data_IF_388281906328
#
_entry.id   IF_388281906328
#
_cell.length_a   1.000
_cell.length_b   1.000
_cell.length_c   1.000
_cell.angle_alpha   90.00
_cell.angle_beta   90.00
_cell.angle_gamma   90.00
#
_symmetry.space_group_name_H-M   'P 1'
#
loop_
_entity.id
_entity.type
_entity.pdbx_description
1 polymer ?
#
# COMPACT_ATOMS: atom_id res chain seq x y z
N UNK A 1 -10.20 -30.09 10.46
CA UNK A 1 -11.18 -29.36 11.31
C UNK A 1 -10.42 -28.49 12.04
N UNK A 2 -10.01 -27.04 11.36
CA UNK A 2 -8.91 -26.23 12.13
C UNK A 2 -9.48 -24.69 12.69
N UNK A 3 -9.34 -24.82 13.84
CA UNK A 3 -10.12 -24.18 15.04
C UNK A 3 -10.28 -22.45 14.15
N UNK A 4 -11.94 -22.06 14.05
CA UNK A 4 -11.80 -20.78 13.75
C UNK A 4 -11.91 -19.61 14.56
N UNK A 5 -10.68 -19.69 15.69
CA UNK A 5 -10.56 -18.86 16.64
C UNK A 5 -9.22 -18.16 16.63
N UNK A 6 -8.22 -18.61 15.54
CA UNK A 6 -6.88 -17.90 15.82
C UNK A 6 -6.43 -16.77 14.67
N UNK A 7 -7.39 -16.69 13.77
CA UNK A 7 -7.42 -15.86 12.77
C UNK A 7 -7.99 -14.19 13.56
N UNK A 8 -8.94 -14.40 14.62
CA UNK A 8 -9.47 -13.44 15.18
C UNK A 8 -8.69 -12.47 15.93
N UNK A 9 -7.75 -13.51 16.89
CA UNK A 9 -6.91 -12.51 17.51
C UNK A 9 -5.55 -12.22 17.04
N UNK A 10 -5.20 -12.34 15.92
CA UNK A 10 -3.98 -12.18 15.26
C UNK A 10 -4.44 -10.56 15.02
N UNK A 11 -5.91 -10.03 14.50
CA UNK A 11 -6.15 -8.27 13.73
C UNK A 11 -6.48 -8.10 15.21
N UNK A 12 -7.17 -8.25 16.68
CA UNK A 12 -6.94 -7.49 17.77
C UNK A 12 -5.69 -7.05 18.68
N UNK A 13 -4.69 -8.29 18.19
CA UNK A 13 -3.39 -7.59 18.46
C UNK A 13 -2.37 -6.78 18.31
N UNK A 14 -2.58 -6.51 16.67
CA UNK A 14 -1.83 -5.74 16.18
C UNK A 14 -2.56 -4.11 16.67
N UNK A 15 -4.34 -4.13 16.94
CA UNK A 15 -4.52 -2.63 16.89
C UNK A 15 -4.63 -2.58 18.79
N UNK A 16 -4.71 -3.71 19.63
CA UNK A 16 -3.67 -3.16 20.97
C UNK A 16 -2.52 -2.99 21.46
N UNK A 17 -1.40 -2.83 20.47
CA UNK A 17 0.17 -3.31 20.37
C UNK A 17 0.39 -1.51 20.22
N UNK A 18 -0.42 -0.88 19.33
CA UNK A 18 -0.36 0.78 18.99
C UNK A 18 -0.76 1.80 20.15
N UNK A 19 -1.29 1.62 21.24
CA UNK A 19 -2.52 1.69 22.20
C UNK A 19 -1.49 1.51 23.82
N UNK A 20 -0.59 1.24 23.27
CA UNK A 20 0.24 1.06 25.36
C UNK A 20 1.35 2.22 25.46
N UNK A 21 1.36 2.91 24.45
CA UNK A 21 3.19 3.93 24.34
C UNK A 21 2.38 5.24 24.56
N UNK A 22 1.66 5.42 26.08
CA UNK A 22 1.53 6.76 26.56
C UNK A 22 0.67 6.40 27.90
N UNK A 23 1.15 6.55 28.81
CA UNK A 23 0.33 6.46 30.41
C UNK A 23 1.14 7.76 30.92
N UNK A 24 0.75 9.09 31.30
CA UNK A 24 1.00 10.05 32.30
C UNK A 24 0.47 9.35 33.29
N UNK A 25 1.33 9.54 34.83
CA UNK A 25 1.34 9.29 36.41
C UNK A 25 -0.32 10.06 36.52
N UNK A 26 -0.33 9.38 37.62
CA UNK A 26 -1.51 9.55 38.22
C UNK A 26 -1.65 10.78 39.57
N UNK A 27 -2.21 11.90 39.49
CA UNK A 27 -2.57 12.43 40.36
C UNK A 27 -4.13 13.35 39.88
N UNK A 28 -5.10 12.95 40.33
CA UNK A 28 -6.16 13.71 40.80
C UNK A 28 -7.63 13.07 41.21
N UNK A 29 -8.24 12.46 42.13
CA UNK A 29 -9.46 11.87 42.50
C UNK A 29 -10.52 12.65 42.85
N UNK A 30 -10.49 13.73 42.11
CA UNK A 30 -11.45 15.10 42.26
C UNK A 30 -12.47 14.96 40.68
N UNK A 31 -12.10 14.61 39.84
CA UNK A 31 -12.87 14.01 38.49
C UNK A 31 -13.63 12.96 38.32
N UNK A 32 -13.75 12.46 39.28
CA UNK A 32 -14.50 10.75 39.10
C UNK A 32 -15.82 11.03 39.77
N UNK A 33 -16.34 11.77 40.57
CA UNK A 33 -17.33 12.58 41.27
C UNK A 33 -18.47 12.79 40.62
N UNK A 34 -18.22 13.90 39.56
CA UNK A 34 -18.83 14.68 38.64
C UNK A 34 -19.80 14.01 37.35
N UNK A 35 -19.43 12.58 37.09
CA UNK A 35 -19.63 11.41 36.18
C UNK A 35 -21.06 10.45 36.56
N UNK A 36 -21.18 10.22 37.63
CA UNK A 36 -22.66 9.75 38.21
C UNK A 36 -23.84 10.12 38.25
N UNK A 37 -24.20 11.69 38.21
CA UNK A 37 -25.29 12.20 38.35
C UNK A 37 -26.27 12.37 37.34
N UNK A 38 -25.71 12.82 36.41
CA UNK A 38 -26.50 13.47 34.88
C UNK A 38 -27.41 12.09 33.88
N UNK A 39 -26.89 10.95 34.39
CA UNK A 39 -27.42 9.64 33.80
C UNK A 39 -28.69 9.41 34.07
N UNK A 40 -29.63 9.86 34.88
CA UNK A 40 -31.33 10.28 35.58
C UNK A 40 -32.22 10.77 34.79
N UNK A 41 -32.27 11.59 33.87
CA UNK A 41 -33.22 12.15 33.15
C UNK A 41 -33.91 11.53 32.62
N UNK A 42 -35.79 10.64 32.91
CA UNK A 42 -36.34 10.73 32.46
C UNK A 42 -36.50 10.78 31.03
N UNK A 43 -36.64 9.96 30.37
CA UNK A 43 -37.78 9.80 28.79
C UNK A 43 -38.80 9.55 29.12
N UNK A 44 -39.75 10.52 29.06
CA UNK A 44 -40.87 10.65 28.55
C UNK A 44 -41.30 10.80 27.17
N UNK A 45 -41.87 10.16 26.74
CA UNK A 45 -43.01 9.76 25.41
C UNK A 45 -43.56 10.67 25.14
N UNK A 46 -43.80 11.95 23.75
CA UNK A 46 -44.70 12.48 23.15
C UNK A 46 -45.56 11.45 22.97
N UNK A 47 -46.76 12.00 22.80
CA UNK A 47 -47.91 11.29 22.12
C UNK A 47 -47.85 11.04 20.74
N UNK A 48 -48.39 10.07 20.05
CA UNK A 48 -48.41 9.47 18.91
C UNK A 48 -49.54 10.58 18.24
N UNK A 49 -48.68 11.49 17.17
CA UNK A 49 -49.76 11.52 15.64
C UNK A 49 -50.35 10.56 14.92
N UNK A 50 -51.56 10.68 14.81
CA UNK A 50 -52.56 9.29 14.06
C UNK A 50 -52.06 10.48 12.52
N UNK A 51 -51.17 10.41 11.46
CA UNK A 51 -51.25 11.02 10.04
C UNK A 51 -52.29 9.63 9.26
N UNK A 52 -53.31 10.43 9.19
CA UNK A 52 -54.25 10.16 7.58
C UNK A 52 -53.93 9.12 7.07
N UNK A 53 -54.41 7.67 6.69
CA UNK A 53 -53.61 6.72 5.29
C UNK A 53 -54.47 6.75 4.34
N UNK A 54 -54.00 7.36 3.40
CA UNK A 54 -54.31 8.12 1.89
C UNK A 54 -53.26 8.46 0.79
N UNK A 55 -52.45 7.82 0.70
CA UNK A 55 -51.43 7.95 -0.95
C UNK A 55 -51.50 7.30 -1.52
N UNK A 56 -51.60 6.66 -2.56
CA UNK A 56 -50.93 5.55 -3.41
C UNK A 56 -49.31 5.75 -3.67
N UNK A 57 -48.63 4.73 -3.34
CA UNK A 57 -47.32 4.96 -3.36
C UNK A 57 -47.21 4.69 -4.89
N UNK A 58 -46.97 5.18 -5.85
CA UNK A 58 -46.40 5.40 -6.84
C UNK A 58 -44.53 4.75 -7.18
N UNK A 59 -44.74 3.53 -7.25
CA UNK A 59 -43.21 2.66 -6.88
C UNK A 59 -42.56 3.69 -7.86
N UNK A 60 -41.61 4.84 -7.88
CA UNK A 60 -40.54 5.08 -8.89
C UNK A 60 -39.70 3.53 -8.96
N UNK A 61 -39.82 3.58 -10.10
CA UNK A 61 -39.09 2.77 -10.71
C UNK A 61 -37.19 2.77 -10.01
N UNK A 62 -36.65 1.63 -9.46
CA UNK A 62 -35.35 2.11 -8.67
C UNK A 62 -34.59 1.77 -9.39
N UNK A 63 -33.69 3.23 -9.42
CA UNK A 63 -32.24 3.36 -10.48
C UNK A 63 -31.96 1.80 -11.06
N UNK A 64 -31.78 1.48 -11.96
CA UNK A 64 -30.90 0.35 -12.42
C UNK A 64 -29.19 1.44 -12.12
N UNK A 65 -28.36 1.12 -10.92
CA UNK A 65 -27.37 1.08 -10.70
C UNK A 65 -26.88 0.14 -11.78
N UNK A 66 -25.89 0.69 -12.62
CA UNK A 66 -25.41 0.28 -13.75
C UNK A 66 -24.30 -0.82 -13.11
N UNK A 67 -24.63 -2.21 -13.40
CA UNK A 67 -23.33 -3.14 -13.02
C UNK A 67 -22.28 -2.61 -13.51
N UNK A 68 -21.44 -2.07 -13.22
CA UNK A 68 -20.02 -2.17 -13.48
C UNK A 68 -19.56 -3.75 -13.45
N UNK A 69 -18.98 -4.14 -14.66
CA UNK A 69 -18.24 -5.60 -15.16
C UNK A 69 -17.56 -5.93 -13.85
N UNK A 70 -17.42 -7.18 -13.08
CA UNK A 70 -16.89 -7.68 -12.08
C UNK A 70 -15.70 -8.59 -12.76
N UNK A 71 -15.73 -8.69 -13.74
CA UNK A 71 -15.41 -9.76 -14.72
C UNK A 71 -13.83 -9.16 -15.38
N UNK A 72 -12.97 -10.10 -15.42
CA UNK A 72 -11.74 -9.73 -16.08
C UNK A 72 -11.85 -9.32 -17.61
N UNK A 73 -11.79 -7.96 -18.36
CA UNK A 73 -12.32 -8.15 -19.49
C UNK A 73 -11.11 -8.67 -20.75
N UNK A 74 -11.56 -9.55 -21.42
CA UNK A 74 -11.44 -10.61 -22.41
C UNK A 74 -10.28 -9.78 -23.54
N UNK A 75 -9.54 -9.75 -24.40
CA UNK A 75 -9.42 -8.91 -26.05
C UNK A 75 -8.12 -10.15 -26.57
N UNK A 76 -9.34 -10.85 -26.98
CA UNK A 76 -8.23 -11.97 -27.83
C UNK A 76 -7.89 -12.88 -27.02
N UNK A 77 -6.09 -12.96 -27.26
CA UNK A 77 -5.05 -13.26 -25.99
C UNK A 77 -5.45 -12.95 -25.21
N UNK A 78 -5.58 -11.76 -24.30
CA UNK A 78 -5.65 -10.52 -23.51
C UNK A 78 -6.01 -11.09 -22.44
N UNK A 79 -5.65 -10.51 -21.13
CA UNK A 79 -6.39 -10.39 -20.31
C UNK A 79 -6.67 -9.25 -19.34
N UNK A 80 -7.45 -8.53 -18.95
CA UNK A 80 -7.46 -6.88 -18.75
C UNK A 80 -7.92 -7.36 -17.05
N UNK A 81 -7.35 -7.00 -15.79
CA UNK A 81 -7.80 -6.82 -14.61
C UNK A 81 -7.14 -5.70 -13.75
N UNK A 82 -8.16 -5.04 -12.70
CA UNK A 82 -7.45 -3.94 -12.10
C UNK A 82 -8.46 -3.90 -10.63
N UNK A 83 -7.68 -2.65 -10.02
CA UNK A 83 -8.29 -2.36 -8.77
C UNK A 83 -7.79 -0.88 -9.01
N UNK A 84 -9.12 -0.03 -8.73
CA UNK A 84 -9.22 1.36 -8.72
C UNK A 84 -9.93 1.94 -7.37
N UNK A 85 -8.63 2.35 -5.98
CA UNK A 85 -9.61 2.88 -5.29
C UNK A 85 -9.54 4.52 -4.83
N UNK A 86 -10.20 5.01 -4.26
CA UNK A 86 -10.17 6.39 -3.50
C UNK A 86 -10.53 6.44 -2.40
N UNK A 87 -9.86 6.93 -1.68
CA UNK A 87 -10.25 7.34 0.03
C UNK A 87 -10.39 8.78 0.43
N UNK A 88 -11.40 9.01 1.37
CA UNK A 88 -11.56 10.46 1.49
C UNK A 88 -11.53 10.15 2.98
N UNK A 89 -11.02 11.16 3.74
CA UNK A 89 -11.11 11.33 5.16
C UNK A 89 -11.02 12.37 5.93
N UNK A 90 -12.21 13.03 6.44
CA UNK A 90 -12.39 14.36 6.92
C UNK A 90 -12.96 14.31 8.37
N UNK A 91 -12.03 15.30 8.99
CA UNK A 91 -12.13 15.54 10.47
C UNK A 91 -12.36 16.98 10.90
N UNK A 92 -13.69 17.84 11.45
CA UNK A 92 -14.14 18.90 11.21
C UNK A 92 -14.04 18.82 13.18
N UNK A 93 -13.31 20.31 13.46
CA UNK A 93 -13.75 20.55 14.96
C UNK A 93 -14.05 21.64 14.84
N UNK A 94 -14.95 22.02 16.21
CA UNK A 94 -15.36 23.53 16.34
C UNK A 94 -16.10 23.80 17.32
N UNK A 95 -15.26 24.57 17.89
CA UNK A 95 -15.45 24.83 19.79
C UNK A 95 -14.96 23.52 20.35
N UNK A 96 -14.42 22.71 19.67
CA UNK A 96 -13.82 21.35 20.63
C UNK A 96 -12.93 21.67 21.49
N UNK A 97 -12.93 21.25 23.00
CA UNK A 97 -12.17 21.13 24.05
C UNK A 97 -11.06 20.36 24.11
N UNK A 98 -11.15 19.10 23.82
CA UNK A 98 -10.66 17.92 24.01
C UNK A 98 -9.51 18.00 23.01
N UNK A 99 -9.18 19.12 22.38
CA UNK A 99 -7.99 19.16 21.28
C UNK A 99 -8.12 18.19 20.08
N UNK A 100 -6.85 18.19 19.48
CA UNK A 100 -6.88 18.06 18.03
C UNK A 100 -7.90 18.93 17.21
N UNK A 101 -7.11 18.59 15.72
CA UNK A 101 -6.90 19.19 14.24
C UNK A 101 -8.12 18.96 13.63
N UNK A 102 -8.27 20.10 13.04
CA UNK A 102 -9.01 19.50 11.67
C UNK A 102 -8.11 19.19 10.55
N UNK A 103 -8.46 18.08 9.67
CA UNK A 103 -7.74 17.28 8.45
C UNK A 103 -8.86 16.69 7.63
N UNK A 104 -8.00 16.86 6.44
CA UNK A 104 -8.60 16.24 5.11
C UNK A 104 -7.68 15.24 4.65
N UNK A 105 -7.66 13.65 4.65
CA UNK A 105 -6.91 12.74 3.84
C UNK A 105 -7.62 12.40 2.67
N UNK A 106 -7.22 12.33 1.84
CA UNK A 106 -7.98 12.37 0.08
C UNK A 106 -6.50 11.16 -0.12
N UNK A 107 -6.89 10.47 -1.28
CA UNK A 107 -5.73 9.72 -1.88
C UNK A 107 -6.49 8.80 -3.25
N UNK A 108 -5.72 8.06 -3.81
CA UNK A 108 -6.07 6.97 -4.75
C UNK A 108 -5.14 5.94 -4.85
N UNK A 109 -5.39 4.65 -5.36
CA UNK A 109 -4.68 3.41 -5.71
C UNK A 109 -5.50 3.19 -6.80
N UNK A 110 -4.35 2.71 -7.97
CA UNK A 110 -4.71 2.00 -8.70
C UNK A 110 -3.21 1.26 -9.40
N UNK A 111 -4.23 -0.50 -9.52
CA UNK A 111 -3.53 -1.13 -9.99
C UNK A 111 -4.10 -1.97 -10.93
N UNK A 112 -3.17 -2.05 -12.52
CA UNK A 112 -3.62 -2.33 -13.41
C UNK A 112 -2.97 -3.57 -13.80
N UNK A 113 -3.34 -4.88 -14.14
CA UNK A 113 -2.66 -5.68 -14.51
C UNK A 113 -3.17 -6.54 -16.06
N UNK A 114 -2.72 -6.54 -17.20
CA UNK A 114 -2.33 -7.06 -18.34
C UNK A 114 -1.80 -8.30 -18.57
N UNK A 115 -2.70 -9.50 -19.06
CA UNK A 115 -1.49 -10.90 -19.07
C UNK A 115 -2.49 -11.16 -20.72
N UNK A 116 -0.71 -11.13 -21.35
CA UNK A 116 -0.74 -12.10 -22.24
C UNK A 116 -0.90 -13.69 -22.44
N UNK A 117 -1.79 -14.56 -22.80
CA UNK A 117 -1.54 -16.15 -23.20
C UNK A 117 -1.67 -16.70 -24.23
N UNK A 118 -0.25 -17.42 -24.64
CA UNK A 118 -0.25 -18.25 -25.65
C UNK A 118 -0.06 -19.57 -25.45
N UNK A 119 0.48 -20.69 -26.21
CA UNK A 119 0.47 -22.00 -25.84
C UNK A 119 2.42 -22.04 -25.50
N UNK A 120 2.83 -21.51 -25.76
CA UNK A 120 4.35 -21.48 -25.63
C UNK A 120 4.95 -19.78 -24.97
N UNK A 121 4.10 -18.54 -25.03
CA UNK A 121 4.55 -17.86 -24.14
C UNK A 121 3.40 -17.27 -23.33
N UNK A 122 4.05 -16.38 -22.67
CA UNK A 122 3.24 -15.78 -21.67
C UNK A 122 3.96 -14.15 -21.52
N UNK A 123 2.96 -13.03 -21.82
CA UNK A 123 3.28 -11.88 -20.76
C UNK A 123 2.27 -11.20 -19.63
N UNK A 124 3.25 -10.85 -18.98
CA UNK A 124 2.31 -10.14 -17.51
C UNK A 124 3.01 -9.05 -17.65
N UNK A 125 2.01 -7.62 -17.19
CA UNK A 125 2.39 -6.55 -17.11
C UNK A 125 1.35 -6.09 -16.28
N UNK A 126 1.93 -5.21 -14.91
CA UNK A 126 1.43 -4.97 -13.62
C UNK A 126 2.13 -3.18 -13.37
N UNK A 127 0.81 -2.53 -13.83
CA UNK A 127 1.13 -1.24 -13.31
C UNK A 127 0.50 -1.20 -11.92
N UNK A 128 0.80 -0.23 -10.57
CA UNK A 128 1.19 -0.33 -9.45
C UNK A 128 1.37 1.24 -9.13
N UNK A 129 0.25 1.92 -8.77
CA UNK A 129 -0.11 3.72 -8.74
C UNK A 129 -0.28 3.55 -7.50
N UNK A 130 0.02 4.78 -6.61
CA UNK A 130 -0.53 5.33 -5.39
C UNK A 130 -0.13 6.81 -5.37
N UNK A 131 -1.04 7.84 -4.58
CA UNK A 131 -0.65 8.57 -4.39
C UNK A 131 -1.74 9.17 -3.15
N UNK A 132 -1.52 9.95 -2.24
CA UNK A 132 -2.24 10.40 -0.78
C UNK A 132 -1.76 11.54 -0.49
N UNK A 133 -2.49 12.36 0.12
CA UNK A 133 -2.60 13.78 0.86
C UNK A 133 -3.08 13.84 1.98
N UNK A 134 -2.54 14.52 3.06
CA UNK A 134 -3.35 15.23 4.44
C UNK A 134 -3.08 16.44 4.23
N UNK A 135 -4.03 17.23 4.37
CA UNK A 135 -4.23 18.71 4.45
C UNK A 135 -4.68 18.53 5.57
N UNK A 136 -3.91 19.31 6.74
CA UNK A 136 -4.14 19.60 8.39
C UNK A 136 -3.40 21.11 8.49
N UNK A 137 -4.23 21.94 9.00
CA UNK A 137 -3.73 23.63 9.55
C UNK A 137 -2.71 24.21 8.46
N UNK A 138 -3.82 24.61 7.17
CA UNK A 138 -2.66 24.76 6.15
C UNK A 138 -1.37 23.99 5.29
N UNK A 139 -1.23 23.05 6.27
CA UNK A 139 0.15 22.26 6.07
C UNK A 139 -0.63 21.01 4.72
N UNK A 140 -0.19 21.15 3.46
CA UNK A 140 -0.23 19.54 2.53
C UNK A 140 1.23 18.33 3.35
N UNK A 141 0.50 17.48 3.49
CA UNK A 141 1.90 16.48 3.57
C UNK A 141 1.11 15.12 2.82
N UNK A 142 2.44 14.57 2.45
CA UNK A 142 2.55 13.75 1.36
C UNK A 142 2.34 11.99 2.20
N UNK A 143 1.31 11.25 2.42
CA UNK A 143 1.03 10.28 2.77
C UNK A 143 1.85 8.78 1.98
N UNK A 144 1.13 8.83 0.41
CA UNK A 144 1.85 7.86 0.01
C UNK A 144 1.78 8.43 -1.62
N UNK A 145 3.58 7.90 -2.02
CA UNK A 145 3.42 8.19 -3.51
C UNK A 145 4.20 6.99 -4.47
N UNK A 146 3.74 6.44 -5.09
CA UNK A 146 4.57 4.89 -5.52
C UNK A 146 4.09 5.26 -7.06
N UNK A 147 4.88 5.22 -8.02
CA UNK A 147 4.81 4.52 -9.63
C UNK A 147 5.60 3.77 -9.48
N UNK A 148 4.95 2.81 -10.00
CA UNK A 148 5.72 0.93 -10.13
C UNK A 148 5.30 0.60 -11.31
N UNK A 149 6.00 -0.17 -12.69
CA UNK A 149 5.95 -0.91 -13.64
C UNK A 149 6.55 -2.22 -13.56
N UNK A 150 6.08 -2.90 -14.05
CA UNK A 150 6.46 -4.46 -14.20
C UNK A 150 6.36 -5.17 -15.19
N UNK A 151 7.08 -5.67 -15.93
CA UNK A 151 7.04 -6.83 -17.13
C UNK A 151 7.51 -8.08 -16.91
N UNK A 152 6.78 -9.31 -17.36
CA UNK A 152 7.32 -10.61 -17.33
C UNK A 152 7.00 -10.86 -18.81
N UNK A 153 8.31 -11.66 -19.38
CA UNK A 153 7.78 -12.24 -20.47
C UNK A 153 8.51 -13.61 -20.32
N UNK A 154 7.38 -14.66 -20.30
CA UNK A 154 7.68 -15.87 -20.13
C UNK A 154 7.46 -17.38 -20.93
N UNK A 155 8.75 -17.62 -21.61
CA UNK A 155 8.60 -18.75 -22.45
C UNK A 155 7.90 -20.48 -21.29
N UNK A 156 7.16 -20.87 -22.17
CA UNK A 156 6.70 -22.05 -20.87
C UNK A 156 7.63 -23.15 -21.62
N UNK A 157 8.48 -24.27 -20.71
CA UNK A 157 9.72 -25.33 -20.64
C UNK A 157 8.50 -26.13 -21.14
N UNK A 158 8.87 -27.40 -22.10
CA UNK A 158 8.47 -28.66 -22.74
C UNK A 158 8.32 -29.51 -21.45
N UNK A 159 7.28 -29.83 -21.46
CA UNK A 159 7.00 -30.87 -20.21
C UNK A 159 7.17 -30.68 -18.50
N UNK A 160 6.98 -28.78 -18.49
CA UNK A 160 6.68 -28.88 -17.51
C UNK A 160 6.54 -27.51 -17.44
N UNK A 161 4.83 -27.21 -16.71
CA UNK A 161 3.82 -26.52 -17.30
C UNK A 161 4.26 -25.23 -16.43
N UNK A 162 4.30 -25.96 -15.00
CA UNK A 162 4.47 -24.83 -13.73
C UNK A 162 6.17 -23.97 -13.65
N UNK A 163 6.96 -24.52 -14.40
CA UNK A 163 8.27 -24.10 -14.61
C UNK A 163 8.61 -23.46 -16.02
N UNK A 164 8.95 -22.20 -15.72
CA UNK A 164 8.89 -21.20 -17.23
C UNK A 164 10.37 -20.40 -17.36
N UNK A 165 11.22 -20.20 -18.02
CA UNK A 165 12.05 -19.37 -18.48
C UNK A 165 11.68 -17.80 -18.86
N UNK A 166 12.56 -17.24 -17.95
CA UNK A 166 11.52 -15.86 -17.82
C UNK A 166 12.61 -14.88 -17.71
N UNK A 167 12.30 -13.56 -18.47
CA UNK A 167 12.45 -12.44 -18.63
C UNK A 167 11.70 -11.30 -17.60
N UNK A 168 12.11 -10.50 -16.91
CA UNK A 168 12.02 -9.70 -16.06
C UNK A 168 11.86 -8.20 -15.53
N UNK A 169 11.68 -7.29 -16.45
CA UNK A 169 12.04 -5.72 -15.86
C UNK A 169 10.97 -4.99 -15.34
N UNK A 170 11.55 -4.73 -14.20
CA UNK A 170 10.88 -3.67 -13.68
C UNK A 170 11.01 -1.81 -13.52
N UNK A 171 10.27 -1.19 -13.46
CA UNK A 171 10.80 0.43 -13.20
C UNK A 171 9.91 0.93 -11.95
N UNK A 172 10.83 1.66 -11.17
CA UNK A 172 9.79 2.62 -9.83
C UNK A 172 10.47 3.72 -9.40
N UNK A 173 9.36 4.75 -9.23
CA UNK A 173 9.89 5.69 -8.76
C UNK A 173 8.34 6.60 -8.24
N UNK A 174 8.81 7.90 -7.92
CA UNK A 174 7.22 8.52 -7.09
C UNK A 174 6.69 9.77 -7.78
N UNK A 175 5.39 10.46 -7.52
CA UNK A 175 5.28 11.06 -8.46
C UNK A 175 5.74 12.53 -8.22
N UNK A 176 5.83 13.12 -7.12
CA UNK A 176 6.14 14.14 -6.61
C UNK A 176 7.08 14.59 -5.44
N UNK A 177 7.26 15.87 -5.23
CA UNK A 177 8.22 16.09 -3.96
C UNK A 177 8.16 15.59 -2.72
N UNK A 178 8.85 15.11 -1.91
CA UNK A 178 8.84 14.18 -0.26
C UNK A 178 9.61 15.38 0.77
N UNK A 179 9.25 15.37 1.59
CA UNK A 179 9.79 16.27 2.62
C UNK A 179 10.28 15.67 4.08
N UNK A 180 11.11 15.54 4.81
CA UNK A 180 11.46 15.03 5.42
C UNK A 180 10.47 15.56 6.63
N UNK A 181 10.12 16.84 6.76
CA UNK A 181 9.52 17.40 8.15
C UNK A 181 7.94 18.05 7.38
N UNK A 182 7.09 18.07 7.78
CA UNK A 182 6.00 18.76 7.21
C UNK A 182 6.20 20.38 7.55
N UNK A 183 5.66 21.24 6.63
CA UNK A 183 6.10 22.60 6.69
C UNK A 183 7.64 22.86 6.16
N UNK A 184 7.99 21.77 5.74
CA UNK A 184 9.29 22.51 4.91
C UNK A 184 9.26 22.95 4.05
N UNK A 185 10.61 24.24 3.74
CA UNK A 185 10.18 24.61 3.00
C UNK A 185 10.58 24.24 1.58
N UNK A 186 9.85 24.71 0.27
CA UNK A 186 9.77 23.80 -1.35
C UNK A 186 11.02 23.56 -1.50
N UNK A 187 12.42 24.19 -1.28
CA UNK A 187 14.39 24.21 -1.56
C UNK A 187 14.29 22.69 -0.68
N UNK A 188 13.82 22.42 0.53
CA UNK A 188 14.11 21.17 1.63
C UNK A 188 13.64 19.67 1.27
N UNK A 189 12.82 19.00 -0.22
CA UNK A 189 12.78 18.00 -0.17
C UNK A 189 13.93 17.32 -0.29
N UNK A 190 13.66 16.28 0.16
CA UNK A 190 14.34 14.55 -0.04
C UNK A 190 14.07 13.69 -1.15
N UNK A 191 13.45 13.87 -1.95
CA UNK A 191 12.75 12.91 -2.88
C UNK A 191 11.95 13.91 -3.79
N UNK A 192 12.01 13.41 -5.28
CA UNK A 192 11.01 13.77 -5.95
C UNK A 192 10.65 12.98 -7.23
N UNK A 193 10.24 13.21 -8.44
CA UNK A 193 10.42 12.29 -9.67
C UNK A 193 11.45 11.34 -10.71
N UNK A 194 11.68 10.91 -10.31
CA UNK A 194 13.13 10.57 -10.94
C UNK A 194 14.50 10.59 -10.34
N UNK A 195 13.86 10.56 -8.61
CA UNK A 195 14.73 11.16 -7.90
C UNK A 195 14.71 10.65 -6.29
N UNK A 196 14.71 9.28 -6.01
CA UNK A 196 15.14 8.56 -7.08
C UNK A 196 14.31 7.87 -8.73
N UNK A 197 14.93 7.22 -9.18
CA UNK A 197 14.26 5.86 -10.09
C UNK A 197 15.34 4.71 -9.80
N UNK A 198 14.56 3.78 -9.48
CA UNK A 198 15.05 2.24 -9.82
C UNK A 198 15.08 1.67 -11.03
N UNK A 199 15.70 0.63 -11.23
CA UNK A 199 14.92 -0.35 -12.39
C UNK A 199 15.52 -1.38 -12.67
N UNK A 200 15.21 -2.63 -12.35
CA UNK A 200 15.33 -4.28 -12.41
C UNK A 200 15.50 -4.74 -13.49
N UNK A 201 16.52 -5.63 -13.78
CA UNK A 201 16.23 -6.34 -15.23
C UNK A 201 16.64 -7.74 -15.36
N UNK A 202 16.22 -8.83 -15.37
CA UNK A 202 16.94 -9.65 -15.03
C UNK A 202 16.59 -11.09 -15.74
N UNK A 203 17.24 -12.04 -16.00
CA UNK A 203 16.59 -13.61 -16.58
C UNK A 203 16.65 -14.35 -15.52
N UNK A 204 15.62 -15.31 -15.95
CA UNK A 204 15.46 -16.48 -14.41
C UNK A 204 14.79 -17.52 -14.95
N UNK A 205 13.82 -17.75 -13.88
CA UNK A 205 12.89 -18.93 -13.84
C UNK A 205 11.42 -18.52 -12.90
N UNK A 206 10.81 -18.94 -13.48
CA UNK A 206 9.03 -18.42 -13.43
C UNK A 206 8.96 -20.00 -12.92
N UNK A 207 8.06 -20.34 -10.95
CA UNK A 207 7.26 -21.14 -11.16
C UNK A 207 6.25 -20.36 -10.67
N UNK A 208 5.14 -20.85 -11.25
CA UNK A 208 3.42 -20.21 -10.92
C UNK A 208 2.51 -21.09 -11.02
N UNK A 209 1.68 -20.94 -9.98
CA UNK A 209 0.41 -21.89 -9.32
C UNK A 209 -1.07 -20.94 -9.35
N UNK A 210 -2.11 -21.63 -8.56
CA UNK A 210 -3.15 -20.51 -8.43
C UNK A 210 -2.97 -19.25 -7.70
N UNK A 211 -2.40 -19.57 -6.16
CA UNK A 211 -1.83 -19.19 -5.08
C UNK A 211 -0.30 -18.25 -5.06
N UNK A 212 0.60 -18.75 -5.98
CA UNK A 212 2.04 -18.57 -5.70
C UNK A 212 2.46 -18.19 -7.35
N UNK A 213 3.31 -17.06 -7.23
CA UNK A 213 4.14 -16.28 -7.80
C UNK A 213 5.45 -16.48 -7.78
N UNK A 214 6.45 -17.28 -7.97
CA UNK A 214 8.02 -17.01 -7.37
C UNK A 214 8.75 -16.77 -9.12
N UNK A 215 9.46 -15.99 -8.88
CA UNK A 215 10.29 -15.66 -10.19
C UNK A 215 12.26 -15.37 -9.37
N UNK A 216 12.82 -16.24 -9.91
CA UNK A 216 14.31 -16.31 -9.38
C UNK A 216 15.13 -16.17 -10.37
N UNK A 217 15.95 -14.91 -10.38
CA UNK A 217 17.13 -14.13 -11.27
C UNK A 217 18.26 -14.94 -10.68
N UNK A 218 19.51 -15.88 -10.98
CA UNK A 218 20.43 -15.86 -10.47
C UNK A 218 21.70 -14.24 -11.39
N UNK A 219 21.02 -13.82 -12.38
CA UNK A 219 21.67 -12.76 -12.74
C UNK A 219 20.86 -11.17 -13.27
N UNK A 220 20.30 -10.53 -12.71
CA UNK A 220 20.00 -9.32 -12.54
C UNK A 220 21.01 -8.27 -12.28
N UNK A 221 20.38 -7.33 -13.04
CA UNK A 221 20.94 -5.45 -12.99
C UNK A 221 19.85 -4.80 -12.48
N UNK A 222 20.46 -4.12 -11.33
CA UNK A 222 19.40 -3.15 -10.27
C UNK A 222 20.42 -2.10 -10.84
N UNK A 223 19.69 -0.40 -11.11
CA UNK A 223 20.02 0.50 -11.50
C UNK A 223 19.02 1.67 -10.70
N UNK A 224 19.90 2.81 -10.17
CA UNK A 224 18.96 3.96 -8.88
C UNK A 224 19.81 5.15 -10.00
N UNK A 225 19.02 5.96 -9.98
CA UNK A 225 18.89 6.73 -10.96
C UNK A 225 18.47 8.00 -9.35
N UNK A 226 18.95 9.48 -9.68
CA UNK A 226 18.98 10.33 -9.26
C UNK A 226 18.95 11.30 -10.46
N UNK A 227 17.94 12.12 -10.65
CA UNK A 227 17.58 13.48 -11.72
C UNK A 227 17.51 14.49 -11.16
N UNK A 228 18.81 15.09 -10.00
CA UNK A 228 18.08 16.41 -9.42
C UNK A 228 19.69 16.46 -8.87
N UNK A 229 20.36 17.89 -9.29
CA UNK A 229 21.21 18.02 -8.85
C UNK A 229 21.49 18.33 -7.46
N UNK A 230 20.43 18.98 -7.22
CA UNK A 230 20.83 19.19 -5.25
C UNK A 230 20.62 17.85 -4.87
N UNK A 231 20.30 16.65 -5.24
CA UNK A 231 20.30 15.18 -4.48
C UNK A 231 21.35 14.65 -4.66
N UNK A 232 22.08 14.93 -6.35
CA UNK A 232 22.98 14.29 -6.79
C UNK A 232 24.41 15.04 -5.63
N UNK A 233 24.34 16.17 -5.47
CA UNK A 233 25.48 16.77 -4.89
C UNK A 233 25.29 16.36 -3.10
N UNK A 234 24.34 16.09 -3.17
CA UNK A 234 23.80 15.27 -1.17
C UNK A 234 24.65 13.83 -1.04
N UNK A 235 24.71 13.07 -2.14
CA UNK A 235 25.40 11.74 -2.22
C UNK A 235 24.54 10.87 -1.76
N UNK A 236 23.13 10.92 -1.77
CA UNK A 236 21.78 10.27 -1.47
C UNK A 236 21.58 8.88 -1.91
N UNK A 237 20.81 8.17 -1.80
CA UNK A 237 20.14 6.59 -2.10
C UNK A 237 21.46 5.80 -3.06
N UNK A 238 22.68 6.05 -1.93
CA UNK A 238 23.35 4.98 -2.34
C UNK A 238 24.33 5.40 -3.04
N UNK A 239 24.18 6.40 -3.91
CA UNK A 239 24.94 7.15 -4.50
C UNK A 239 26.23 7.99 -4.01
N UNK A 240 27.34 7.89 -4.86
CA UNK A 240 28.50 8.65 -4.39
C UNK A 240 28.30 10.25 -4.62
N UNK A 241 28.22 12.03 -3.91
CA UNK A 241 28.35 12.66 -3.97
C UNK A 241 28.42 13.42 -5.37
N UNK A 242 27.89 13.96 -6.44
CA UNK A 242 27.38 14.05 -7.53
C UNK A 242 27.78 12.93 -8.59
N UNK A 243 26.81 11.92 -8.50
CA UNK A 243 26.92 10.66 -9.28
C UNK A 243 25.27 10.30 -9.70
N UNK A 244 25.06 10.62 -10.41
CA UNK A 244 23.36 10.30 -11.50
C UNK A 244 23.28 9.21 -11.36
N UNK A 245 23.99 8.40 -11.39
CA UNK A 245 23.71 6.34 -11.34
C UNK A 245 24.19 5.88 -10.86
N UNK A 246 23.95 4.61 -10.09
CA UNK A 246 24.39 3.64 -9.21
C UNK A 246 23.95 2.43 -10.52
N UNK A 247 25.23 1.06 -10.47
CA UNK A 247 24.86 0.23 -11.24
C UNK A 247 24.94 -1.39 -10.40
N UNK A 248 24.31 -2.04 -10.01
CA UNK A 248 24.66 -3.42 -8.79
C UNK A 248 24.01 -4.62 -10.00
N UNK A 249 25.09 -5.69 -9.90
CA UNK A 249 24.62 -6.66 -10.59
C UNK A 249 24.83 -7.99 -9.10
N UNK A 250 23.61 -8.94 -9.57
CA UNK A 250 23.06 -9.21 -8.38
C UNK A 250 22.15 -10.70 -8.41
N UNK A 251 21.38 -11.37 -7.59
CA UNK A 251 20.61 -12.19 -7.78
C UNK A 251 19.30 -11.47 -7.35
N UNK A 252 18.02 -11.76 -8.33
CA UNK A 252 17.13 -11.61 -7.56
C UNK A 252 16.25 -12.26 -7.52
N UNK A 253 14.90 -12.24 -6.35
CA UNK A 253 13.89 -13.28 -5.74
C UNK A 253 12.39 -12.56 -5.66
N UNK A 254 11.75 -12.89 -6.76
CA UNK A 254 10.43 -12.05 -6.25
C UNK A 254 9.28 -13.20 -6.12
N UNK A 255 8.42 -12.94 -5.22
CA UNK A 255 7.59 -14.06 -4.27
C UNK A 255 6.35 -13.39 -4.26
N UNK A 256 5.27 -13.47 -4.70
CA UNK A 256 4.20 -13.19 -4.67
C UNK A 256 3.02 -13.98 -4.12
N UNK A 257 2.34 -13.94 -3.21
CA UNK A 257 0.95 -15.03 -2.91
C UNK A 257 0.10 -13.71 -2.83
N UNK A 258 -0.78 -14.19 -3.65
CA UNK A 258 -2.31 -13.69 -3.99
C UNK A 258 -3.64 -15.16 -3.47
N UNK A 259 -4.32 -14.53 -2.67
CA UNK A 259 -5.58 -15.29 -2.24
C UNK A 259 -6.80 -14.22 -1.71
N UNK A 260 -8.04 -15.16 -2.95
CA UNK A 260 -9.36 -14.47 -2.21
C UNK A 260 -10.11 -15.47 -1.53
N UNK A 261 -10.53 -15.13 0.17
CA UNK A 261 -10.96 -15.71 0.26
C UNK A 261 -12.25 -15.68 0.98
N UNK A 262 -13.72 -16.82 0.74
CA UNK A 262 -14.46 -17.11 0.67
C UNK A 262 -15.43 -16.00 1.94
N UNK A 263 -14.70 -15.00 2.67
CA UNK A 263 -15.66 -14.33 3.55
C UNK A 263 -15.07 -12.90 3.24
N UNK A 264 -14.91 -12.63 1.76
CA UNK A 264 -15.08 -11.56 1.35
C UNK A 264 -13.37 -10.66 1.76
N UNK A 265 -12.27 -11.41 2.31
CA UNK A 265 -10.80 -10.76 2.42
C UNK A 265 -10.08 -10.90 0.73
N UNK A 266 -9.30 -10.48 0.10
CA UNK A 266 -8.50 -10.73 -0.52
C UNK A 266 -7.35 -10.28 0.16
N UNK A 267 -5.91 -11.40 0.11
CA UNK A 267 -4.76 -11.11 0.56
C UNK A 267 -3.63 -10.67 -0.83
N UNK A 268 -3.09 -9.98 -0.70
CA UNK A 268 -1.78 -9.98 -1.92
C UNK A 268 -0.52 -9.30 -1.46
N UNK A 269 0.17 -10.27 -1.29
CA UNK A 269 1.41 -10.21 -0.29
C UNK A 269 2.56 -10.62 -1.28
N UNK A 270 3.40 -9.83 -1.32
CA UNK A 270 5.05 -9.37 -2.66
C UNK A 270 5.76 -9.49 -1.58
N UNK A 271 7.34 -9.99 -1.92
CA UNK A 271 8.33 -9.87 -1.10
C UNK A 271 9.58 -10.01 -2.13
N UNK A 272 10.30 -9.07 -2.55
CA UNK A 272 11.24 -8.75 -3.45
C UNK A 272 12.66 -8.54 -2.74
N UNK A 273 13.42 -9.63 -3.26
CA UNK A 273 14.85 -9.85 -2.45
C UNK A 273 15.67 -9.66 -3.20
N UNK A 274 16.70 -8.74 -3.20
CA UNK A 274 17.99 -8.62 -4.07
C UNK A 274 19.76 -8.81 -3.52
N UNK A 275 20.00 -9.86 -3.71
CA UNK A 275 21.69 -9.52 -3.20
C UNK A 275 22.92 -9.54 -4.53
N UNK A 276 23.63 -8.16 -4.00
CA UNK A 276 24.35 -7.16 -4.36
C UNK A 276 25.47 -8.63 -4.70
N UNK A 277 25.91 -8.66 -6.28
CA UNK A 277 27.25 -9.54 -5.55
C UNK A 277 28.75 -8.76 -6.17
N UNK A 278 28.66 -7.53 -6.06
CA UNK A 278 29.65 -6.49 -6.29
C UNK A 278 30.08 -6.02 -5.31
N UNK A 279 29.37 -5.82 -3.82
CA UNK A 279 29.43 -4.96 -2.93
C UNK A 279 29.65 -5.78 -1.56
N UNK A 280 28.60 -6.54 -1.45
CA UNK A 280 28.23 -7.75 -0.15
C UNK A 280 27.26 -8.15 -0.62
N UNK A 281 27.99 -9.20 -1.27
CA UNK A 281 26.88 -10.68 -1.75
C UNK A 281 25.70 -11.26 -0.60
N UNK A 282 26.31 -11.42 0.54
CA UNK A 282 25.29 -11.66 1.84
C UNK A 282 24.32 -10.74 2.62
N UNK A 283 24.68 -9.36 1.72
CA UNK A 283 23.52 -8.24 2.18
C UNK A 283 22.39 -8.17 0.80
N UNK A 284 21.20 -8.28 2.31
CA UNK A 284 20.16 -8.76 1.12
C UNK A 284 19.47 -7.89 1.39
N UNK A 285 19.01 -6.88 0.24
CA UNK A 285 18.00 -5.78 0.29
C UNK A 285 16.90 -6.70 0.21
N UNK A 286 15.44 -5.95 0.73
CA UNK A 286 13.77 -6.47 1.32
C UNK A 286 13.32 -5.53 0.62
N UNK A 287 12.39 -5.74 -0.41
CA UNK A 287 10.94 -4.48 -0.16
C UNK A 287 9.90 -5.58 0.18
N UNK A 288 8.85 -5.58 0.75
CA UNK A 288 7.78 -6.19 1.03
C UNK A 288 6.60 -5.45 1.13
N UNK A 289 5.53 -5.78 0.52
CA UNK A 289 4.65 -5.05 0.31
C UNK A 289 3.41 -6.09 0.61
N UNK A 290 2.01 -5.77 1.67
CA UNK A 290 0.75 -6.64 2.03
C UNK A 290 -0.13 -5.83 1.82
N UNK A 291 -0.90 -6.22 1.17
CA UNK A 291 -2.29 -5.43 0.51
C UNK A 291 -3.43 -6.44 1.03
N UNK A 292 -4.25 -6.17 2.19
CA UNK A 292 -5.41 -6.96 3.05
C UNK A 292 -6.63 -5.84 2.59
N UNK A 293 -7.51 -6.28 1.76
CA UNK A 293 -9.03 -5.97 1.41
C UNK A 293 -9.99 -6.51 1.96
N UNK A 294 -11.13 -6.28 2.69
CA UNK A 294 -11.90 -6.77 3.22
C UNK A 294 -12.99 -5.84 2.29
N UNK A 295 -14.25 -6.82 1.53
CA UNK A 295 -15.22 -5.86 0.98
C UNK A 295 -16.42 -5.97 1.55
N UNK A 296 -16.62 -4.73 2.48
CA UNK A 296 -18.17 -4.79 3.28
C UNK A 296 -19.13 -4.74 2.15
N UNK A 297 -19.09 -4.18 1.24
CA UNK A 297 -20.24 -4.13 0.22
C UNK A 297 -19.43 -4.54 -1.52
N UNK A 298 -20.70 -4.17 -2.13
CA UNK A 298 -19.60 -4.24 -3.63
C UNK A 298 -19.22 -3.31 -3.75
N UNK A 299 -18.66 -1.88 -3.63
CA UNK A 299 -18.04 -0.72 -3.77
C UNK A 299 -17.32 -0.13 -2.42
N UNK A 300 -18.17 -0.44 -1.07
CA UNK A 300 -17.31 -0.24 -0.21
C UNK A 300 -16.28 -1.12 0.83
N UNK A 301 -14.93 -1.00 0.81
CA UNK A 301 -13.54 -1.92 1.31
C UNK A 301 -12.87 -0.94 2.51
N UNK A 302 -12.70 -2.21 3.17
CA UNK A 302 -11.68 -1.79 3.90
C UNK A 302 -10.29 -2.42 4.00
N UNK A 303 -9.33 -1.68 3.74
CA UNK A 303 -8.04 -2.19 3.16
C UNK A 303 -6.96 -1.77 4.37
N UNK A 304 -6.15 -2.49 4.18
CA UNK A 304 -4.65 -2.46 5.80
C UNK A 304 -3.95 -2.86 4.30
N UNK A 305 -2.42 -1.64 4.07
CA UNK A 305 -1.73 -1.79 3.26
C UNK A 305 -0.45 -1.75 4.29
N UNK A 306 0.65 -2.47 4.33
CA UNK A 306 1.69 -2.98 5.03
C UNK A 306 3.09 -3.01 4.22
N UNK A 307 3.87 -1.49 4.19
CA UNK A 307 5.23 -1.61 3.43
C UNK A 307 6.42 -1.71 3.94
N UNK A 308 7.23 -2.66 4.10
CA UNK A 308 8.34 -2.80 4.49
C UNK A 308 9.54 -2.67 3.54
N UNK A 309 10.59 -1.99 4.21
CA UNK A 309 11.84 -1.54 3.76
C UNK A 309 12.80 -1.57 4.16
N UNK A 310 13.61 -3.20 3.76
CA UNK A 310 15.10 -2.77 4.19
C UNK A 310 16.32 -2.74 3.55
N UNK A 311 17.22 -1.62 2.97
CA UNK A 311 18.33 -1.88 2.25
C UNK A 311 19.36 -0.93 3.00
N UNK A 312 20.80 -1.73 3.12
CA UNK A 312 21.67 -2.13 3.51
C UNK A 312 22.64 -0.29 3.31
N UNK A 313 22.53 0.04 2.12
CA UNK A 313 22.96 1.33 1.51
C UNK A 313 22.30 2.62 2.08
N UNK A 314 21.11 2.33 2.23
CA UNK A 314 20.08 3.90 3.03
C UNK A 314 20.09 3.78 4.49
N UNK A 315 20.97 4.81 5.23
CA UNK A 315 21.69 4.98 6.40
C UNK A 315 19.71 5.55 7.06
N UNK A 316 18.87 5.02 7.55
CA UNK A 316 17.52 5.25 8.42
C UNK A 316 17.59 5.68 10.20
N UNK A 317 18.54 4.75 10.56
CA UNK A 317 18.50 4.87 12.09
C UNK A 317 20.29 5.47 12.48
N UNK A 318 19.73 6.75 13.48
CA UNK A 318 20.63 7.05 14.66
C UNK A 318 21.47 6.13 15.37
N UNK A 319 22.42 5.32 15.30
CA UNK A 319 23.70 4.69 15.69
C UNK A 319 23.83 4.57 17.02
N UNK A 320 24.26 6.17 17.03
CA UNK A 320 24.99 6.70 18.17
C UNK A 320 24.57 7.52 18.99
N UNK A 321 23.37 8.13 18.52
CA UNK A 321 22.86 8.82 19.28
C UNK A 321 23.00 10.66 19.09
N UNK A 322 23.51 10.52 18.18
CA UNK A 322 23.76 12.51 17.68
C UNK A 322 22.83 12.93 17.17
N UNK A 323 21.66 12.23 16.48
CA UNK A 323 20.74 13.05 15.71
C UNK A 323 20.52 13.13 14.15
N UNK A 324 22.17 12.33 13.79
CA UNK A 324 22.41 12.48 12.43
C UNK A 324 21.76 10.65 12.08
N UNK A 325 21.10 10.02 11.22
CA UNK A 325 21.43 8.89 10.61
C UNK A 325 22.27 8.51 10.08
N UNK A 326 22.91 7.27 10.27
CA UNK A 326 24.13 6.59 10.20
C UNK A 326 24.00 5.53 10.08
N UNK A 327 22.86 4.52 9.97
CA UNK A 327 22.94 3.14 10.08
C UNK A 327 21.59 2.59 9.19
N UNK A 328 21.36 1.23 8.79
CA UNK A 328 20.24 0.92 7.65
C UNK A 328 19.48 0.83 9.21
N UNK A 329 18.37 0.22 8.53
CA UNK A 329 17.25 -0.02 9.45
C UNK A 329 16.21 -0.52 8.38
N UNK A 330 14.94 -1.23 9.52
CA UNK A 330 13.80 -1.19 9.17
C UNK A 330 13.26 -0.21 8.77
N UNK A 331 12.43 0.00 6.73
CA UNK A 331 11.37 1.02 7.19
C UNK A 331 9.74 0.64 7.29
N UNK A 332 9.09 0.99 7.93
CA UNK A 332 7.79 0.67 7.77
C UNK A 332 6.53 1.56 7.44
N UNK A 333 5.66 1.41 6.38
CA UNK A 333 4.64 2.22 6.22
C UNK A 333 3.20 0.99 6.24
N UNK A 334 2.28 1.78 7.32
CA UNK A 334 1.10 1.20 7.36
C UNK A 334 0.34 2.25 6.98
N UNK A 335 -0.40 1.47 6.12
CA UNK A 335 -2.10 2.49 5.64
C UNK A 335 -3.38 1.82 5.76
N UNK A 336 -4.22 2.42 6.58
CA UNK A 336 -5.46 1.44 7.13
C UNK A 336 -6.74 2.73 6.54
N UNK A 337 -7.08 2.27 5.55
CA UNK A 337 -8.78 3.13 5.51
C UNK A 337 -10.03 2.21 5.34
N UNK A 338 -11.13 3.58 4.73
CA UNK A 338 -12.19 2.77 4.12
C UNK A 338 -12.53 3.83 2.82
N UNK A 339 -12.85 3.31 2.30
CA UNK A 339 -12.94 3.88 0.55
C UNK A 339 -13.79 3.09 0.03
N UNK A 340 -14.02 3.63 -1.45
CA UNK A 340 -14.68 3.33 -2.49
C UNK A 340 -13.92 2.19 -3.88
N UNK A 341 -14.23 1.03 -3.55
CA UNK A 341 -13.02 0.26 -4.03
C UNK A 341 -13.87 -0.48 -5.40
N UNK A 342 -13.55 -0.15 -6.78
CA UNK A 342 -13.88 -0.44 -8.05
C UNK A 342 -12.89 -1.80 -8.27
N UNK A 343 -13.45 -3.02 -8.39
CA UNK A 343 -12.19 -4.29 -9.14
C UNK A 343 -13.27 -4.74 -9.95
N UNK A 344 -12.48 -4.85 -10.83
CA UNK A 344 -12.81 -5.83 -12.05
C UNK A 344 -11.74 -6.75 -12.71
N UNK A 345 -12.56 -8.20 -12.81
CA UNK A 345 -11.36 -8.98 -13.04
C UNK A 345 -10.50 -9.65 -11.51
N UNK A 346 -10.24 -11.04 -11.91
CA UNK A 346 -9.60 -11.61 -10.98
C UNK A 346 -8.07 -11.13 -11.00
N UNK A 347 -7.25 -10.24 -10.51
CA UNK A 347 -5.74 -9.90 -11.04
C UNK A 347 -5.47 -11.44 -9.95
N UNK A 348 -5.03 -11.67 -11.16
CA UNK A 348 -4.67 -13.55 -10.68
C UNK A 348 -2.71 -13.54 -10.21
#
# INVERSE_FOLDING_TARGET
MIRRGALLGLVCWAVSASLQASTPEPHDQSAQRELSISLALKLSSPPALQLPSHSAQRELPSPRTPKLPTEAVHLGPWTLSGLYGATFNQTLLRNWNAGGQNSLTTGFILRQSAEYSSETWSANQLLDAAYSLNFQEGVVRKIDDKLEYNLRLDHILSGQPLWKLSGFGSFKTQWYKGYAKPGDPDTAYVSRFMAPAYTIAGLGLTHKNEFVDLYFSPVTAKHTFVRDERLQAQGVFGLQPGQTFRQELGAYLNFRLKRNFPNKISVDFRTNLFGNYLAQPFSIDVDSDLLLVYKATNYLSITLRTQGIFDRDIAVRDSNGDGKVDAPGIQLKQLSGVGLTYNFGSIK
#
